data_IF_204661888923
#
_entry.id   IF_204661888923
#
_cell.length_a   1.000
_cell.length_b   1.000
_cell.length_c   1.000
_cell.angle_alpha   90.00
_cell.angle_beta   90.00
_cell.angle_gamma   90.00
#
_symmetry.space_group_name_H-M   'P 1'
#
loop_
_entity.id
_entity.type
_entity.pdbx_description
1 polymer ?
#
# COMPACT_ATOMS: atom_id res chain seq x y z
N UNK A 1 -4.45 -18.85 -25.82
CA UNK A 1 -4.31 -18.15 -25.87
C UNK A 1 -3.69 -18.31 -25.76
N UNK A 2 -3.76 -18.75 -25.52
CA UNK A 2 -3.34 -18.00 -25.06
C UNK A 2 -3.44 -18.21 -25.16
N UNK A 3 -3.19 -18.64 -24.68
CA UNK A 3 -3.08 -18.11 -24.60
C UNK A 3 -2.93 -17.82 -24.08
N UNK A 4 -3.32 -18.98 -23.88
CA UNK A 4 -2.67 -18.21 -23.81
C UNK A 4 -2.54 -17.99 -23.22
N UNK A 5 -2.74 -19.63 -22.91
CA UNK A 5 -2.59 -18.59 -22.42
C UNK A 5 -2.36 -18.52 -22.53
N UNK A 6 -2.43 -18.84 -22.23
CA UNK A 6 -2.10 -18.19 -22.06
C UNK A 6 -2.48 -18.43 -21.49
N UNK A 7 -2.26 -18.40 -20.81
CA UNK A 7 -1.60 -17.88 -20.52
C UNK A 7 -1.74 -17.94 -20.04
N UNK A 8 -1.78 -18.77 -20.01
CA UNK A 8 -1.63 -17.91 -19.53
C UNK A 8 -1.28 -17.73 -19.16
N UNK A 9 -1.33 -18.72 -18.69
CA UNK A 9 -1.03 -17.92 -18.21
C UNK A 9 -1.20 -17.43 -17.97
N UNK A 10 -0.99 -17.87 -17.60
CA UNK A 10 -0.40 -17.00 -17.31
C UNK A 10 -0.11 -16.66 -17.38
N UNK A 11 0.18 -16.74 -16.84
CA UNK A 11 0.27 -16.45 -17.12
C UNK A 11 0.30 -15.42 -17.17
N UNK A 12 0.43 -16.06 -16.38
CA UNK A 12 0.31 -14.97 -16.09
C UNK A 12 0.90 -14.95 -16.47
N UNK A 13 1.21 -15.80 -16.34
CA UNK A 13 1.39 -14.54 -16.19
C UNK A 13 1.62 -13.80 -16.68
N UNK A 14 1.83 -13.66 -16.82
CA UNK A 14 2.36 -13.36 -17.58
C UNK A 14 2.78 -12.82 -17.76
N UNK A 15 2.80 -12.76 -18.21
CA UNK A 15 3.09 -11.08 -18.38
C UNK A 15 3.73 -11.04 -18.92
N UNK A 16 3.24 -11.16 -19.31
CA UNK A 16 3.09 -10.21 -20.04
C UNK A 16 3.54 -9.44 -20.12
N UNK A 17 3.17 -9.48 -20.45
CA UNK A 17 3.05 -8.37 -20.73
C UNK A 17 3.41 -8.45 -20.99
N UNK A 18 2.97 -8.25 -20.64
CA UNK A 18 3.07 -7.75 -21.24
C UNK A 18 3.24 -7.06 -20.43
N UNK A 19 4.13 -7.38 -20.57
CA UNK A 19 4.67 -7.16 -19.87
C UNK A 19 4.48 -6.58 -18.47
N UNK A 20 2.90 -7.23 -18.13
CA UNK A 20 2.83 -6.92 -17.02
C UNK A 20 3.62 -7.64 -16.00
N UNK A 21 4.08 -6.33 -14.86
CA UNK A 21 5.03 -7.38 -13.77
C UNK A 21 4.12 -7.65 -12.16
N UNK A 22 4.54 -7.90 -11.38
CA UNK A 22 4.16 -8.49 -10.15
C UNK A 22 3.53 -6.65 -9.53
N UNK A 23 1.95 -6.66 -8.68
CA UNK A 23 2.06 -5.31 -8.17
C UNK A 23 2.72 -5.15 -7.20
N UNK A 24 2.57 -3.70 -6.83
CA UNK A 24 3.44 -2.88 -5.62
C UNK A 24 3.13 -3.66 -4.62
N UNK A 25 4.07 -3.85 -3.61
CA UNK A 25 3.92 -4.55 -2.48
C UNK A 25 4.21 -2.82 -1.20
N UNK A 26 3.20 -3.21 -0.54
CA UNK A 26 3.14 -1.87 0.64
C UNK A 26 3.67 -2.96 1.91
N UNK A 27 4.58 -2.88 2.87
CA UNK A 27 4.77 -2.97 4.39
C UNK A 27 4.27 -1.30 5.09
N UNK A 28 3.72 -1.43 6.39
CA UNK A 28 3.04 -0.37 7.00
C UNK A 28 4.26 -1.00 8.42
N UNK A 29 5.19 0.29 8.73
CA UNK A 29 6.01 -0.17 10.14
C UNK A 29 5.06 0.99 11.18
N UNK A 30 4.28 0.52 11.62
CA UNK A 30 3.71 1.47 12.82
C UNK A 30 4.87 1.41 14.19
N UNK A 31 5.43 2.46 14.23
CA UNK A 31 5.94 2.87 15.72
C UNK A 31 5.49 3.58 16.70
N UNK A 32 3.77 3.79 16.29
CA UNK A 32 3.07 5.12 17.02
C UNK A 32 2.56 4.08 18.00
N UNK A 33 1.95 5.31 19.11
CA UNK A 33 0.84 4.96 19.44
C UNK A 33 0.06 3.94 19.83
N UNK A 34 -0.60 4.30 18.22
CA UNK A 34 -2.27 4.35 17.76
C UNK A 34 -1.92 3.32 16.98
N UNK A 35 -3.26 2.59 16.75
CA UNK A 35 -3.75 1.73 15.54
C UNK A 35 -3.54 2.60 14.09
N UNK A 36 -3.32 2.59 12.81
CA UNK A 36 -3.40 3.44 11.90
C UNK A 36 -3.91 2.21 10.89
N UNK A 37 -4.34 3.14 10.11
CA UNK A 37 -5.55 2.78 8.35
C UNK A 37 -4.36 3.39 7.34
N UNK A 38 -4.39 2.72 6.29
CA UNK A 38 -3.75 3.57 5.24
C UNK A 38 -4.75 3.40 4.06
N UNK A 39 -5.19 4.29 3.44
CA UNK A 39 -5.85 4.74 2.28
C UNK A 39 -4.99 5.34 1.17
N UNK A 40 -5.95 4.60 -0.06
CA UNK A 40 -5.25 5.29 -1.27
C UNK A 40 -6.51 5.54 -2.31
N UNK A 41 -6.06 6.67 -2.81
CA UNK A 41 -7.72 6.93 -3.15
C UNK A 41 -8.54 6.79 -2.71
N UNK A 42 -8.79 7.00 -1.01
CA UNK A 42 -9.72 6.90 -0.58
C UNK A 42 -10.64 5.72 -0.57
N UNK A 43 -9.41 4.70 -0.79
CA UNK A 43 -10.09 2.82 -0.57
C UNK A 43 -8.82 2.57 0.43
N UNK A 44 -9.24 1.91 1.89
CA UNK A 44 -8.20 1.59 2.78
C UNK A 44 -7.66 0.17 1.85
N UNK A 45 -6.30 0.28 2.26
CA UNK A 45 -5.39 -0.84 1.75
C UNK A 45 -5.04 -1.59 3.21
N UNK A 46 -4.04 -0.98 3.67
CA UNK A 46 -3.46 -1.69 4.73
C UNK A 46 -4.01 -1.44 6.29
N UNK A 47 -3.67 -1.84 7.53
CA UNK A 47 -4.16 -1.94 8.33
C UNK A 47 -2.91 -2.42 9.68
N UNK A 48 -2.15 -1.47 10.58
CA UNK A 48 -1.40 -1.84 11.26
C UNK A 48 -1.63 -1.59 12.62
N UNK A 49 -1.73 -2.34 13.91
CA UNK A 49 -1.96 -2.04 15.56
C UNK A 49 -0.88 -0.86 15.87
N UNK A 50 -1.34 -0.86 16.79
CA UNK A 50 0.20 0.31 17.63
C UNK A 50 1.06 -0.52 17.94
N UNK A 51 2.24 -0.17 17.78
CA UNK A 51 3.39 -0.72 17.26
C UNK A 51 3.80 -2.05 16.31
N UNK A 52 3.07 -2.06 15.73
CA UNK A 52 3.05 -3.58 14.85
C UNK A 52 2.89 -3.14 13.92
N UNK A 53 2.90 -4.26 12.80
CA UNK A 53 3.59 -4.18 11.46
C UNK A 53 1.82 -4.52 10.69
N UNK A 54 1.93 -4.00 9.27
CA UNK A 54 1.20 -4.88 8.47
C UNK A 54 1.38 -6.11 8.23
N UNK A 55 2.90 -6.60 7.45
CA UNK A 55 3.01 -7.17 7.00
C UNK A 55 2.81 -7.20 5.21
N UNK A 56 2.80 -8.21 4.49
CA UNK A 56 2.90 -7.59 3.33
C UNK A 56 1.53 -7.43 2.70
N UNK A 57 1.50 -6.67 1.95
CA UNK A 57 0.13 -6.11 1.35
C UNK A 57 0.35 -5.99 -0.28
N UNK A 58 -0.28 -6.59 -0.82
CA UNK A 58 -0.50 -6.73 -2.01
C UNK A 58 -1.40 -5.44 -2.94
N UNK A 59 -0.87 -4.32 -3.47
CA UNK A 59 -2.07 -3.74 -4.01
C UNK A 59 -2.73 -3.41 -5.69
N UNK A 60 -3.92 -4.07 -5.34
CA UNK A 60 -4.18 -4.45 -6.39
C UNK A 60 -5.32 -3.87 -7.14
N UNK A 61 -5.93 -3.10 -6.29
CA UNK A 61 -6.50 -1.81 -6.55
C UNK A 61 -6.33 -0.35 -6.03
N UNK A 62 -5.27 -0.07 -6.32
CA UNK A 62 -4.16 0.51 -6.64
C UNK A 62 -3.84 1.36 -7.91
N UNK A 63 -4.29 2.38 -8.38
CA UNK A 63 -3.34 3.08 -9.47
C UNK A 63 -1.93 2.76 -9.63
N UNK A 64 -1.45 2.68 -10.68
CA UNK A 64 -0.01 1.91 -11.03
C UNK A 64 0.35 3.29 -11.84
N UNK A 65 1.62 3.90 -11.83
CA UNK A 65 2.29 4.77 -12.29
C UNK A 65 1.26 5.84 -12.75
N UNK A 66 0.81 5.71 -11.82
CA UNK A 66 -0.11 7.52 -11.84
C UNK A 66 0.08 7.93 -10.40
N UNK A 67 -0.83 9.11 -10.32
CA UNK A 67 -0.62 9.99 -9.28
C UNK A 67 -1.00 9.52 -8.11
N UNK A 68 -1.27 8.77 -6.62
CA UNK A 68 -2.16 8.13 -5.82
C UNK A 68 -1.96 8.89 -4.78
N UNK A 69 -3.38 9.64 -4.06
CA UNK A 69 -3.33 9.98 -2.90
C UNK A 69 -3.63 9.35 -1.35
N UNK A 70 -2.41 9.42 -1.12
CA UNK A 70 -1.96 7.80 0.33
C UNK A 70 -2.22 9.12 1.73
N UNK A 71 -2.84 8.21 2.43
CA UNK A 71 -3.26 8.80 3.67
C UNK A 71 -3.21 7.91 4.55
N UNK A 72 -2.42 8.27 6.17
CA UNK A 72 -2.60 7.58 7.34
C UNK A 72 -3.33 7.97 8.13
N UNK A 73 -4.54 7.30 8.81
CA UNK A 73 -5.11 7.83 9.85
C UNK A 73 -4.88 7.07 11.17
N UNK A 74 -4.77 7.73 12.22
CA UNK A 74 -4.61 7.38 13.49
C UNK A 74 -6.06 7.06 14.06
N UNK A 75 -6.02 6.12 15.22
CA UNK A 75 -7.21 5.66 16.03
C UNK A 75 -6.59 5.14 17.27
N UNK A 76 -7.42 5.90 18.37
CA UNK A 76 -6.79 4.76 19.78
C UNK A 76 -7.36 3.95 20.30
N UNK A 77 -7.00 3.24 21.53
CA UNK A 77 -7.20 1.85 21.76
C UNK A 77 -8.76 1.39 21.67
N UNK A 78 -9.81 2.53 21.15
CA UNK A 78 -11.04 2.44 21.78
C UNK A 78 -11.56 2.17 20.61
N UNK A 79 -10.69 2.25 19.41
CA UNK A 79 -11.09 2.11 17.77
C UNK A 79 -11.58 3.96 17.37
N UNK A 80 -11.69 4.55 17.97
CA UNK A 80 -12.17 6.44 17.65
C UNK A 80 -11.10 6.91 17.14
N UNK A 81 -11.39 7.74 15.96
CA UNK A 81 -10.17 8.70 15.22
C UNK A 81 -9.68 9.61 16.26
N UNK A 82 -8.67 9.81 15.99
CA UNK A 82 -8.11 10.79 17.33
C UNK A 82 -7.63 12.21 16.97
N UNK A 83 -8.36 12.44 15.10
CA UNK A 83 -8.20 13.71 14.72
C UNK A 83 -7.15 14.00 13.91
N UNK A 84 -6.18 13.27 13.73
CA UNK A 84 -4.59 12.94 13.94
C UNK A 84 -4.71 12.06 12.36
N UNK A 85 -3.58 13.12 11.36
CA UNK A 85 -3.86 11.83 9.89
C UNK A 85 -2.48 12.79 9.28
N UNK A 86 -2.00 11.37 8.43
CA UNK A 86 -0.68 11.89 7.65
C UNK A 86 -1.21 12.07 6.19
N UNK A 87 -0.71 12.55 5.04
CA UNK A 87 -1.48 12.49 3.55
C UNK A 87 0.05 12.87 2.98
N UNK A 88 0.29 12.24 1.84
CA UNK A 88 1.01 12.23 0.96
C UNK A 88 0.18 12.70 -1.17
N UNK A 89 0.55 13.48 -1.32
CA UNK A 89 -0.82 13.87 -2.75
C UNK A 89 -0.15 13.70 -3.89
N UNK A 90 0.89 12.77 -4.14
CA UNK A 90 1.12 12.57 -5.19
C UNK A 90 2.12 11.20 -5.33
N UNK A 91 2.01 10.23 -4.62
CA UNK A 91 2.45 8.96 -4.76
C UNK A 91 2.83 7.95 -6.43
N UNK A 92 3.60 7.74 -6.18
CA UNK A 92 3.57 6.67 -7.25
C UNK A 92 4.04 5.30 -6.92
N UNK A 93 3.77 4.11 -7.34
CA UNK A 93 3.08 2.98 -7.29
C UNK A 93 3.45 2.28 -8.55
N UNK A 94 5.04 1.55 -8.00
CA UNK A 94 4.77 0.60 -9.81
C UNK A 94 5.10 -0.20 -9.58
N UNK A 95 4.83 -1.03 -10.77
CA UNK A 95 4.87 -2.47 -10.81
C UNK A 95 6.51 -3.18 -10.44
N UNK A 96 5.93 -3.91 -10.14
CA UNK A 96 7.52 -5.05 -9.32
C UNK A 96 8.39 -4.34 -8.40
N UNK A 97 7.62 -3.41 -7.66
CA UNK A 97 8.30 -2.46 -6.77
C UNK A 97 7.52 -2.84 -5.51
N UNK A 98 8.52 -2.27 -4.05
CA UNK A 98 8.04 -2.56 -2.85
C UNK A 98 8.31 -1.54 -2.37
N UNK A 99 7.52 -0.91 -1.18
CA UNK A 99 7.31 0.31 -0.61
C UNK A 99 7.10 -0.34 0.98
N UNK A 100 7.79 1.31 1.47
CA UNK A 100 7.13 1.24 2.92
C UNK A 100 6.92 2.47 3.70
N UNK A 101 5.85 2.19 4.64
CA UNK A 101 5.27 3.48 5.20
C UNK A 101 5.64 3.11 6.41
N UNK A 102 6.85 4.14 6.89
CA UNK A 102 7.06 4.37 8.30
C UNK A 102 6.28 5.33 9.04
N UNK A 103 5.54 4.76 10.44
CA UNK A 103 4.56 5.88 10.94
C UNK A 103 5.11 6.09 12.66
N UNK A 104 5.10 7.08 13.62
CA UNK A 104 5.98 7.12 14.51
C UNK A 104 4.19 8.87 15.29
N UNK A 105 4.49 8.69 16.89
CA UNK A 105 3.68 9.90 16.98
C UNK A 105 3.90 11.05 16.50
N UNK A 106 4.67 11.22 15.56
CA UNK A 106 4.63 12.57 15.46
C UNK A 106 4.80 12.67 13.84
N UNK A 107 4.70 11.99 13.44
CA UNK A 107 4.66 11.96 12.02
C UNK A 107 4.66 10.20 10.57
N UNK A 108 5.07 10.94 9.98
CA UNK A 108 5.92 9.07 8.84
C UNK A 108 5.50 9.66 7.87
N UNK A 109 6.08 8.85 6.80
CA UNK A 109 7.12 8.73 5.56
C UNK A 109 7.18 7.24 4.51
N UNK A 110 7.19 8.03 2.89
CA UNK A 110 6.51 6.73 2.60
C UNK A 110 7.91 6.61 1.65
N UNK A 111 8.14 5.25 1.49
CA UNK A 111 9.46 5.27 0.61
C UNK A 111 9.65 3.66 -0.31
N UNK A 112 10.19 4.28 -1.64
CA UNK A 112 10.44 2.62 -2.71
C UNK A 112 11.69 2.15 -1.60
N UNK A 113 11.26 0.66 -1.98
CA UNK A 113 12.50 0.03 -1.21
C UNK A 113 13.63 -0.78 -2.44
#
# INVERSE_FOLDING_TARGET
>A
MALVAVLVGTFSSCNKDGGLGNYPILYVVNGSSYSANIYCDNLLVASAGAHNNSGRVELTNTSINLPVYVEAYYYDSNGKYTGKHISWESFYFRWNKSYKITLNDSGGRIEEL
#
